data_IF_253575910045
#
_entry.id   IF_253575910045
#
_cell.length_a   1.000
_cell.length_b   1.000
_cell.length_c   1.000
_cell.angle_alpha   90.00
_cell.angle_beta   90.00
_cell.angle_gamma   90.00
#
_symmetry.space_group_name_H-M   'P 1'
#
loop_
_entity.id
_entity.type
_entity.pdbx_description
1 polymer ?
#
# COMPACT_ATOMS: atom_id res chain seq x y z
N UNK A 1 21.84 6.90 9.78
CA UNK A 1 21.07 6.05 9.57
C UNK A 1 20.72 6.40 7.73
N UNK A 2 21.40 5.38 7.64
CA UNK A 2 20.91 5.62 5.84
C UNK A 2 19.69 5.19 5.86
N UNK A 3 18.58 6.26 5.11
CA UNK A 3 17.17 5.75 4.84
C UNK A 3 16.77 5.28 3.64
N UNK A 4 16.14 3.89 3.85
CA UNK A 4 16.56 2.53 2.72
C UNK A 4 16.02 3.36 1.21
N UNK A 5 16.44 3.03 0.08
CA UNK A 5 15.79 3.49 -0.59
C UNK A 5 14.59 3.55 -1.17
N UNK A 6 13.93 4.86 -1.24
CA UNK A 6 12.40 4.21 -2.17
C UNK A 6 12.42 3.60 -2.65
N UNK A 7 11.42 2.52 -2.38
CA UNK A 7 10.57 1.73 -3.95
C UNK A 7 9.69 1.83 -3.77
N UNK A 8 8.92 2.69 -4.02
CA UNK A 8 7.50 2.62 -4.61
C UNK A 8 6.39 1.07 -4.69
N UNK A 9 5.54 1.13 -3.96
CA UNK A 9 5.11 -0.31 -4.31
C UNK A 9 3.46 -0.18 -3.26
N UNK A 10 2.36 -1.00 -3.97
CA UNK A 10 0.93 -1.63 -3.02
C UNK A 10 1.61 -2.40 -2.64
N UNK A 11 1.49 -2.76 -1.49
CA UNK A 11 1.48 -4.17 -0.49
C UNK A 11 -0.07 -4.87 -0.79
N UNK A 12 -0.21 -6.16 -1.41
CA UNK A 12 -1.13 -6.68 -1.86
C UNK A 12 -1.61 -7.70 -0.48
N UNK A 13 -1.01 -8.69 -0.01
CA UNK A 13 -0.40 -9.52 0.73
C UNK A 13 0.08 -9.32 1.95
N UNK A 14 -0.13 -10.21 2.77
CA UNK A 14 0.93 -10.12 4.21
C UNK A 14 0.65 -11.58 4.68
N UNK A 15 1.50 -12.11 4.96
CA UNK A 15 1.55 -13.69 5.03
C UNK A 15 2.92 -14.05 6.22
N UNK A 16 1.83 -14.44 7.61
CA UNK A 16 2.66 -15.11 8.98
C UNK A 16 3.61 -15.62 8.71
N UNK A 17 3.75 -16.54 7.76
CA UNK A 17 4.81 -17.63 7.58
C UNK A 17 5.51 -17.04 6.04
N UNK A 18 6.42 -16.94 6.64
CA UNK A 18 7.50 -16.38 5.06
C UNK A 18 7.78 -17.40 4.21
N UNK A 19 7.98 -19.16 4.58
CA UNK A 19 7.81 -20.20 3.25
C UNK A 19 6.59 -20.93 3.17
N UNK A 20 5.79 -20.12 3.61
CA UNK A 20 4.13 -20.44 2.79
C UNK A 20 4.85 -20.37 1.35
N UNK A 21 4.28 -21.41 0.50
CA UNK A 21 4.53 -21.49 -0.94
C UNK A 21 3.68 -20.71 -1.29
N UNK A 22 3.94 -19.33 -2.13
CA UNK A 22 2.73 -18.28 -2.72
C UNK A 22 2.64 -19.04 -3.93
N UNK A 23 1.43 -19.64 -3.85
CA UNK A 23 1.03 -20.50 -4.92
C UNK A 23 0.40 -19.75 -6.51
N UNK A 24 0.16 -19.05 -6.25
CA UNK A 24 0.06 -18.02 -7.38
C UNK A 24 0.34 -15.77 -7.09
N UNK A 25 1.50 -15.20 -8.18
CA UNK A 25 0.74 -14.00 -8.19
C UNK A 25 0.25 -13.91 -9.58
N UNK A 26 -0.74 -12.78 -8.46
CA UNK A 26 -1.91 -12.25 -9.72
C UNK A 26 -1.12 -11.60 -10.78
N UNK A 27 -0.81 -12.07 -12.12
CA UNK A 27 -0.97 -11.72 -12.44
C UNK A 27 -1.65 -10.45 -13.59
N UNK A 28 -1.28 -9.66 -14.10
CA UNK A 28 -2.51 -8.26 -14.19
C UNK A 28 -1.89 -8.38 -15.74
N UNK A 29 -3.26 -8.70 -16.86
CA UNK A 29 -2.92 -9.39 -17.81
C UNK A 29 -2.32 -7.69 -18.96
N UNK A 30 -3.06 -6.73 -18.33
CA UNK A 30 -2.65 -5.20 -19.19
C UNK A 30 -1.91 -4.71 -17.85
N UNK A 31 -1.15 -3.78 -18.13
CA UNK A 31 -0.93 -2.57 -16.71
C UNK A 31 -1.19 -1.62 -16.81
N UNK A 32 -1.98 -1.00 -15.07
CA UNK A 32 -3.04 -0.58 -14.61
C UNK A 32 -2.23 1.07 -14.77
N UNK A 33 -2.49 1.84 -15.90
CA UNK A 33 -2.45 3.13 -15.84
C UNK A 33 -2.51 4.26 -14.71
N UNK A 34 -2.40 5.05 -14.33
CA UNK A 34 -3.13 6.20 -13.67
C UNK A 34 -2.37 7.58 -13.54
N UNK A 35 -2.86 8.35 -13.46
CA UNK A 35 -2.25 10.08 -12.78
C UNK A 35 -2.56 10.26 -11.54
N UNK A 36 -1.62 10.40 -10.61
CA UNK A 36 -2.09 11.24 -9.45
C UNK A 36 -2.57 12.99 -9.46
N UNK A 37 -3.41 13.09 -9.28
CA UNK A 37 -3.50 14.36 -8.86
C UNK A 37 -3.83 15.34 -7.08
N UNK A 38 -3.40 14.24 -6.57
CA UNK A 38 -3.53 14.64 -5.02
C UNK A 38 -2.67 13.51 -4.29
N UNK A 39 -2.32 14.06 -2.93
CA UNK A 39 -1.44 13.82 -1.52
C UNK A 39 -2.74 13.20 -0.98
N UNK A 40 -2.94 12.08 -0.11
CA UNK A 40 -3.91 11.82 1.03
C UNK A 40 -2.80 11.97 2.31
N UNK A 41 -3.33 12.37 3.49
CA UNK A 41 -2.68 12.30 4.37
C UNK A 41 -3.76 10.95 5.22
N UNK A 42 -2.99 9.79 5.49
CA UNK A 42 -4.49 8.75 6.50
C UNK A 42 -3.49 8.57 8.16
N UNK A 43 -4.40 8.89 8.95
CA UNK A 43 -3.99 8.28 10.36
C UNK A 43 -4.72 6.76 10.47
N UNK A 44 -3.28 6.12 10.68
CA UNK A 44 -4.01 4.62 10.80
C UNK A 44 -4.09 4.13 12.43
N UNK A 45 -5.19 3.54 12.59
CA UNK A 45 -5.48 3.36 14.11
C UNK A 45 -5.82 1.56 13.86
N UNK A 46 -5.65 0.52 15.05
CA UNK A 46 -5.46 -0.84 14.98
C UNK A 46 -6.61 -1.28 15.84
N UNK A 47 -8.43 -1.65 15.60
CA UNK A 47 -8.79 -2.18 16.50
C UNK A 47 -9.15 -3.45 16.11
N UNK A 48 -9.75 -4.33 17.19
CA UNK A 48 -10.61 -5.60 16.90
C UNK A 48 -9.83 -6.52 15.77
N UNK A 49 -8.18 -6.70 15.55
CA UNK A 49 -7.86 -7.12 14.98
C UNK A 49 -7.42 -6.61 13.36
N UNK A 50 -8.09 -5.56 12.98
CA UNK A 50 -7.94 -4.82 11.87
C UNK A 50 -7.52 -3.62 11.54
N UNK A 51 -6.55 -2.84 10.88
CA UNK A 51 -6.07 -2.37 10.83
C UNK A 51 -7.01 -0.84 10.08
N UNK A 52 -7.27 0.34 10.56
CA UNK A 52 -8.30 0.99 9.78
C UNK A 52 -7.60 2.43 9.21
N UNK A 53 -7.67 3.16 8.21
CA UNK A 53 -7.26 4.26 7.81
C UNK A 53 -8.23 5.18 7.36
N UNK A 54 -7.92 6.11 8.04
CA UNK A 54 -8.90 7.26 8.16
C UNK A 54 -8.36 8.56 7.58
N UNK A 55 -8.76 9.12 6.91
CA UNK A 55 -8.17 10.31 5.50
C UNK A 55 -8.61 11.66 6.54
N UNK A 56 -7.34 12.13 7.23
CA UNK A 56 -7.15 13.19 7.83
C UNK A 56 -6.93 14.77 6.84
N UNK A 57 -6.52 14.64 5.56
CA UNK A 57 -6.13 16.02 5.06
C UNK A 57 -5.72 15.07 3.67
N UNK A 58 -5.99 16.25 2.65
CA UNK A 58 -5.73 16.40 1.15
C UNK A 58 -4.93 17.16 0.53
N UNK A 59 -3.99 17.01 -0.09
CA UNK A 59 -3.23 18.54 -0.92
C UNK A 59 -3.80 18.26 -2.45
N UNK A 60 -3.91 18.67 -3.19
CA UNK A 60 -4.04 18.97 -4.78
C UNK A 60 -2.34 19.28 -5.05
N UNK A 61 -1.96 18.70 -6.12
CA UNK A 61 -1.22 19.29 -6.50
C UNK A 61 -1.44 20.02 -8.13
N UNK A 62 -2.49 20.84 -7.70
CA UNK A 62 -2.57 22.28 -8.95
C UNK A 62 -1.91 23.40 -8.17
#
# INVERSE_FOLDING_TARGET
MALRTFRPHITLARFKDKNRPFSQIIELEEPINSVIEELDVYESSFKSGKTLHTLIQTYSFE
#
